data_IF_317140256423
#
_entry.id   IF_317140256423
#
_cell.length_a   1.000
_cell.length_b   1.000
_cell.length_c   1.000
_cell.angle_alpha   90.00
_cell.angle_beta   90.00
_cell.angle_gamma   90.00
#
_symmetry.space_group_name_H-M   'P 1'
#
loop_
_entity.id
_entity.type
_entity.pdbx_description
1 polymer ?
#
# COMPACT_ATOMS: atom_id res chain seq x y z
N UNK A 1 -61.76 59.25 4.40
CA UNK A 1 -62.04 58.96 5.97
C UNK A 1 -60.73 57.21 6.03
N UNK A 2 -59.93 57.38 6.21
CA UNK A 2 -59.34 56.00 6.76
C UNK A 2 -59.58 55.30 7.45
N UNK A 3 -59.65 53.81 7.74
CA UNK A 3 -59.54 52.94 8.38
C UNK A 3 -58.60 51.35 8.09
N UNK A 4 -57.59 51.48 8.32
CA UNK A 4 -56.63 50.60 7.70
C UNK A 4 -56.87 48.86 8.09
N UNK A 5 -56.94 48.26 6.52
CA UNK A 5 -56.61 46.77 6.97
C UNK A 5 -55.63 45.76 7.33
N UNK A 6 -55.38 46.06 8.72
CA UNK A 6 -53.88 45.02 9.20
C UNK A 6 -53.23 43.74 8.29
N UNK A 7 -52.46 43.91 8.58
CA UNK A 7 -51.19 43.14 7.34
C UNK A 7 -50.71 42.03 8.26
N UNK A 8 -51.14 40.86 8.54
CA UNK A 8 -50.77 39.80 9.46
C UNK A 8 -49.69 39.35 8.74
N UNK A 9 -48.44 39.30 9.48
CA UNK A 9 -46.65 38.42 9.23
C UNK A 9 -47.14 37.19 10.00
N UNK A 10 -47.41 36.34 8.70
CA UNK A 10 -47.24 35.01 9.58
C UNK A 10 -46.05 34.85 9.15
N UNK A 11 -44.73 34.55 10.82
CA UNK A 11 -44.27 33.94 10.90
C UNK A 11 -43.25 32.97 11.16
N UNK A 12 -43.37 32.02 9.49
CA UNK A 12 -42.63 31.21 9.74
C UNK A 12 -41.47 31.02 10.48
N UNK A 13 -41.83 29.66 11.63
CA UNK A 13 -41.01 29.04 12.74
C UNK A 13 -39.67 28.19 11.94
N UNK A 14 -39.05 28.63 11.48
CA UNK A 14 -38.14 27.99 10.80
C UNK A 14 -37.54 26.22 12.12
N UNK A 15 -38.50 25.59 12.05
CA UNK A 15 -37.79 24.24 12.92
C UNK A 15 -36.02 23.74 12.81
N UNK A 16 -35.01 24.24 12.78
CA UNK A 16 -33.96 23.72 12.42
C UNK A 16 -33.77 22.28 13.11
N UNK A 17 -33.53 21.36 12.06
CA UNK A 17 -33.17 19.88 12.10
C UNK A 17 -31.62 20.38 12.58
N UNK A 18 -31.25 20.26 13.78
CA UNK A 18 -29.87 19.99 14.47
C UNK A 18 -29.43 18.72 13.95
N UNK A 19 -29.21 18.18 12.40
CA UNK A 19 -28.37 17.07 12.17
C UNK A 19 -27.09 16.96 12.99
N UNK A 20 -26.88 16.27 14.28
CA UNK A 20 -25.82 15.82 15.08
C UNK A 20 -25.24 15.02 14.12
N UNK A 21 -24.45 15.83 13.40
CA UNK A 21 -22.67 15.51 13.30
C UNK A 21 -21.95 14.61 13.80
N UNK A 22 -22.34 13.41 14.01
CA UNK A 22 -21.24 11.98 14.69
C UNK A 22 -20.09 12.44 13.85
N UNK A 23 -19.25 13.62 13.78
CA UNK A 23 -17.70 13.51 13.48
C UNK A 23 -17.25 11.85 14.03
N UNK A 24 -16.13 11.16 13.26
CA UNK A 24 -15.98 10.23 13.08
C UNK A 24 -15.08 10.27 14.80
N UNK A 25 -15.35 9.29 15.66
CA UNK A 25 -14.74 9.13 16.84
C UNK A 25 -13.14 8.95 16.13
N UNK A 26 -12.69 9.96 17.19
CA UNK A 26 -11.14 9.58 17.25
C UNK A 26 -10.64 8.61 17.81
N UNK A 27 -9.79 7.55 17.41
CA UNK A 27 -9.32 6.65 17.77
C UNK A 27 -8.78 7.08 19.05
N UNK A 28 -9.30 5.94 19.89
CA UNK A 28 -9.31 6.08 21.29
C UNK A 28 -8.14 5.94 21.97
N UNK A 29 -7.30 7.07 22.49
CA UNK A 29 -6.30 7.15 23.12
C UNK A 29 -4.84 7.39 22.09
N UNK A 30 -4.74 7.84 21.00
CA UNK A 30 -3.63 8.55 20.37
C UNK A 30 -2.12 9.04 21.49
N UNK A 31 -2.61 9.14 22.43
CA UNK A 31 -1.67 9.02 23.49
C UNK A 31 -1.74 8.37 24.65
N UNK A 32 -1.87 7.43 24.25
CA UNK A 32 -2.06 6.33 25.85
C UNK A 32 -0.80 5.11 25.06
N UNK A 33 -0.03 4.18 25.90
CA UNK A 33 0.52 3.35 26.06
C UNK A 33 -0.34 2.14 25.62
N UNK A 34 -0.33 1.00 24.21
CA UNK A 34 -1.13 0.30 23.91
C UNK A 34 -1.24 -0.46 25.35
N UNK A 35 -2.88 -1.41 25.22
CA UNK A 35 -2.87 -2.07 26.35
C UNK A 35 -2.23 -3.64 26.47
N UNK A 36 -2.07 -4.55 27.52
CA UNK A 36 -1.23 -5.66 26.62
C UNK A 36 -1.47 -6.55 25.57
N UNK A 37 -1.22 -7.06 25.11
CA UNK A 37 -1.17 -7.67 23.65
C UNK A 37 0.02 -7.92 23.15
N UNK A 38 -0.04 -8.62 21.86
CA UNK A 38 1.31 -9.26 20.97
C UNK A 38 1.20 -7.69 19.77
N UNK A 39 2.54 -7.46 20.13
CA UNK A 39 3.08 -6.39 19.22
C UNK A 39 4.34 -6.91 17.89
N UNK A 40 4.44 -6.03 17.01
CA UNK A 40 5.65 -6.48 16.67
C UNK A 40 6.36 -4.33 16.62
N UNK A 41 7.18 -4.45 17.59
CA UNK A 41 8.44 -3.40 17.16
C UNK A 41 8.45 -2.63 16.04
N UNK A 42 7.94 -1.92 15.23
CA UNK A 42 7.64 -1.74 13.67
C UNK A 42 8.26 -0.28 13.83
N UNK A 43 9.84 0.09 13.11
CA UNK A 43 10.39 1.31 13.15
C UNK A 43 9.16 2.17 12.06
N UNK A 44 9.49 3.84 13.09
CA UNK A 44 8.42 4.70 11.67
C UNK A 44 9.81 4.48 10.71
N UNK A 45 10.72 4.74 10.58
CA UNK A 45 11.88 5.30 9.44
C UNK A 45 11.85 3.90 8.70
N UNK A 46 12.64 2.47 8.85
CA UNK A 46 12.48 1.66 7.92
C UNK A 46 11.03 0.76 7.39
N UNK A 47 10.13 0.97 8.30
CA UNK A 47 9.21 0.29 8.34
C UNK A 47 9.11 -1.79 8.86
N UNK A 48 10.63 -1.86 9.16
CA UNK A 48 10.92 -2.88 9.61
C UNK A 48 10.92 -3.52 11.45
N UNK A 49 10.55 -4.89 11.51
CA UNK A 49 10.45 -4.95 13.09
C UNK A 49 11.65 -5.51 13.59
N UNK A 50 11.62 -4.80 14.81
CA UNK A 50 12.56 -5.39 15.77
C UNK A 50 12.35 -6.88 15.80
N UNK A 51 13.45 -7.89 15.80
CA UNK A 51 13.26 -9.27 15.37
C UNK A 51 14.52 -9.92 16.62
N UNK A 52 14.37 -11.44 16.85
CA UNK A 52 15.37 -11.83 17.28
C UNK A 52 16.25 -12.63 16.71
N UNK A 53 17.45 -12.67 16.60
CA UNK A 53 18.43 -13.20 15.57
C UNK A 53 19.51 -14.10 16.72
N UNK A 54 18.81 -14.66 17.41
CA UNK A 54 19.98 -15.41 18.06
C UNK A 54 20.56 -15.07 19.92
N UNK A 55 19.82 -13.91 20.36
CA UNK A 55 20.30 -13.23 21.29
C UNK A 55 20.54 -11.71 21.09
N UNK A 56 20.58 -10.98 19.89
CA UNK A 56 20.70 -9.79 19.43
C UNK A 56 19.57 -9.75 18.75
N UNK A 57 19.01 -8.17 19.09
CA UNK A 57 17.76 -7.65 18.12
C UNK A 57 17.98 -6.96 16.73
N UNK A 58 17.66 -7.14 15.70
CA UNK A 58 17.94 -6.62 14.58
C UNK A 58 16.68 -5.98 13.87
N UNK A 59 16.83 -5.33 13.03
CA UNK A 59 15.58 -4.66 12.29
C UNK A 59 15.51 -5.45 11.45
N UNK A 60 14.70 -6.47 10.98
CA UNK A 60 13.91 -7.03 9.89
C UNK A 60 12.57 -6.92 9.12
N UNK A 61 12.79 -7.19 7.58
CA UNK A 61 12.04 -6.69 6.80
C UNK A 61 10.81 -7.83 7.56
N UNK A 62 9.37 -7.21 7.57
CA UNK A 62 8.20 -7.85 7.75
C UNK A 62 7.74 -8.47 7.33
N UNK A 63 7.37 -10.37 8.34
CA UNK A 63 7.60 -11.76 7.92
C UNK A 63 6.09 -11.74 8.69
N UNK A 64 5.19 -10.91 9.40
CA UNK A 64 4.15 -11.79 9.94
C UNK A 64 4.51 -12.91 11.35
N UNK A 65 3.51 -13.25 11.68
CA UNK A 65 4.45 -14.42 12.76
C UNK A 65 5.49 -15.02 12.76
N UNK A 66 6.25 -15.12 11.54
CA UNK A 66 7.95 -15.90 11.11
C UNK A 66 9.03 -15.03 11.73
N UNK A 67 9.82 -15.14 11.66
CA UNK A 67 11.16 -14.84 11.65
C UNK A 67 11.23 -14.41 13.26
N UNK A 68 10.28 -14.83 14.50
CA UNK A 68 10.78 -13.96 16.06
C UNK A 68 10.65 -12.44 15.94
N UNK A 69 9.22 -12.10 15.18
CA UNK A 69 9.43 -10.47 14.96
C UNK A 69 8.02 -10.17 16.03
N UNK A 70 7.46 -10.93 17.17
CA UNK A 70 6.49 -10.66 17.97
C UNK A 70 7.03 -10.48 19.32
N UNK A 71 6.37 -9.39 19.82
CA UNK A 71 6.43 -9.35 21.67
C UNK A 71 5.08 -9.29 21.98
N UNK A 72 5.05 -10.08 23.24
CA UNK A 72 4.03 -9.65 24.36
C UNK A 72 4.14 -8.31 24.92
N UNK A 73 3.51 -7.53 24.92
CA UNK A 73 3.86 -6.19 25.81
C UNK A 73 3.02 -6.19 27.18
N UNK A 74 3.50 -6.33 28.68
CA UNK A 74 3.11 -6.38 29.86
C UNK A 74 3.21 -4.98 30.52
N UNK A 75 2.63 -4.72 31.57
CA UNK A 75 3.11 -4.42 32.64
C UNK A 75 4.02 -4.64 33.28
N UNK A 76 4.94 -3.97 34.23
CA UNK A 76 5.84 -4.42 34.87
C UNK A 76 6.12 -3.17 35.80
N UNK A 77 5.50 -2.84 37.10
CA UNK A 77 5.40 -1.89 37.68
C UNK A 77 5.17 -0.55 36.32
N UNK A 78 5.70 0.61 36.96
CA UNK A 78 5.83 1.50 35.87
C UNK A 78 6.68 1.95 34.77
N UNK A 79 7.13 0.02 33.88
CA UNK A 79 7.63 0.10 33.07
C UNK A 79 6.96 -1.24 32.31
N UNK A 80 7.19 -1.42 31.12
CA UNK A 80 6.62 -2.75 30.29
C UNK A 80 7.71 -3.45 29.67
N UNK A 81 7.28 -4.65 30.00
CA UNK A 81 8.11 -5.93 29.25
C UNK A 81 7.83 -6.19 27.97
N UNK A 82 8.61 -6.47 26.97
CA UNK A 82 8.48 -7.21 25.62
C UNK A 82 8.51 -8.45 25.82
N UNK A 83 8.23 -9.47 25.98
CA UNK A 83 8.36 -10.89 25.71
C UNK A 83 8.14 -11.70 24.75
N UNK A 84 9.56 -12.15 23.93
CA UNK A 84 9.27 -12.95 22.88
C UNK A 84 7.90 -14.40 22.80
N UNK A 85 7.17 -14.26 21.78
CA UNK A 85 6.26 -14.98 21.32
C UNK A 85 6.89 -16.72 21.31
N UNK A 86 8.05 -16.55 20.70
CA UNK A 86 8.70 -17.75 20.62
C UNK A 86 9.70 -18.24 21.30
N UNK A 87 10.02 -17.62 22.17
CA UNK A 87 10.62 -17.77 23.56
C UNK A 87 10.38 -17.52 24.61
N UNK A 88 9.54 -17.72 25.69
CA UNK A 88 8.91 -17.71 26.78
C UNK A 88 9.73 -17.36 28.23
N UNK A 89 9.67 -16.71 28.74
CA UNK A 89 10.98 -15.76 29.85
C UNK A 89 11.66 -14.98 29.35
N UNK A 90 11.83 -15.32 27.40
CA UNK A 90 12.52 -14.26 27.28
C UNK A 90 12.05 -12.43 26.73
N UNK A 91 12.89 -11.39 27.08
CA UNK A 91 12.53 -10.17 26.60
C UNK A 91 13.17 -9.23 25.73
N UNK A 92 12.94 -8.62 24.96
CA UNK A 92 13.23 -7.21 24.39
C UNK A 92 13.92 -6.92 25.48
N UNK A 93 15.47 -6.44 25.17
CA UNK A 93 16.00 -5.91 26.51
C UNK A 93 17.44 -5.20 26.10
N UNK A 94 17.96 -5.30 26.93
CA UNK A 94 19.88 -4.01 26.65
C UNK A 94 20.74 -5.34 27.06
N UNK A 95 21.74 -4.82 25.97
CA UNK A 95 22.88 -5.42 26.09
C UNK A 95 24.30 -4.22 26.34
N UNK A 96 24.42 -3.42 27.22
CA UNK A 96 25.14 -2.21 27.33
C UNK A 96 24.39 -1.27 26.15
N UNK A 97 24.99 -0.74 25.08
CA UNK A 97 24.36 0.30 23.82
C UNK A 97 23.64 -0.69 22.81
N UNK A 98 23.59 -1.96 22.77
CA UNK A 98 22.39 -2.62 22.07
C UNK A 98 21.18 -3.55 22.39
N UNK A 99 20.23 -3.22 21.47
CA UNK A 99 19.15 -3.95 21.78
C UNK A 99 19.54 -5.67 21.62
N UNK A 100 19.07 -6.44 22.83
CA UNK A 100 19.39 -7.83 22.94
C UNK A 100 17.65 -8.81 23.69
N UNK A 101 18.26 -9.77 23.32
CA UNK A 101 17.08 -11.02 23.97
C UNK A 101 17.73 -10.79 25.61
N UNK A 102 16.77 -10.82 26.21
CA UNK A 102 16.97 -11.14 28.10
C UNK A 102 16.32 -11.82 28.33
N UNK A 103 16.59 -12.38 30.08
CA UNK A 103 15.66 -12.75 30.90
C UNK A 103 14.76 -11.65 31.21
N UNK A 104 13.12 -11.92 31.43
CA UNK A 104 12.48 -11.15 31.36
C UNK A 104 12.90 -11.05 32.62
N UNK A 105 13.13 -10.98 34.01
CA UNK A 105 13.83 -10.64 35.08
C UNK A 105 14.77 -9.82 35.31
N UNK A 106 15.78 -10.06 34.15
CA UNK A 106 16.55 -9.54 34.42
C UNK A 106 16.86 -7.60 34.42
N UNK A 107 17.37 -6.76 35.19
CA UNK A 107 16.98 -4.84 35.57
C UNK A 107 17.02 -4.83 33.57
N UNK A 108 17.97 -5.47 32.98
CA UNK A 108 18.17 -4.53 31.00
C UNK A 108 16.46 -5.17 30.44
N UNK A 109 15.69 -6.24 31.07
CA UNK A 109 14.32 -6.34 30.13
C UNK A 109 13.44 -4.98 30.39
N UNK A 110 12.59 -4.01 31.35
CA UNK A 110 12.05 -3.21 31.57
C UNK A 110 12.14 -2.19 30.30
N UNK A 111 11.12 -1.59 29.77
CA UNK A 111 11.26 -0.17 28.97
C UNK A 111 10.04 0.61 29.66
N UNK A 112 10.66 2.05 29.43
CA UNK A 112 9.52 3.16 29.81
C UNK A 112 9.12 3.15 28.13
N UNK A 113 7.58 2.48 27.81
CA UNK A 113 7.06 3.20 26.88
C UNK A 113 6.24 4.37 26.86
N UNK A 114 6.68 5.86 26.05
CA UNK A 114 5.94 6.64 26.06
C UNK A 114 5.80 7.24 24.53
N UNK A 115 4.22 7.51 24.65
CA UNK A 115 3.58 8.15 23.29
C UNK A 115 4.54 9.45 23.00
N UNK A 116 4.60 9.72 21.34
CA UNK A 116 5.08 10.58 20.93
C UNK A 116 4.15 11.43 19.80
N UNK A 117 2.83 10.61 19.93
CA UNK A 117 1.83 11.14 19.13
C UNK A 117 1.56 10.59 17.58
N UNK A 118 0.05 10.16 17.35
CA UNK A 118 -0.62 9.52 16.19
C UNK A 118 -0.17 8.41 16.18
N UNK A 119 0.07 7.38 17.33
CA UNK A 119 0.09 6.00 17.89
C UNK A 119 1.77 5.68 17.61
N UNK A 120 2.33 6.43 17.93
CA UNK A 120 4.13 6.28 17.86
C UNK A 120 4.60 6.38 19.36
N UNK A 121 5.65 5.66 19.46
CA UNK A 121 6.37 5.75 20.97
C UNK A 121 7.28 5.02 21.02
N UNK A 122 8.42 5.78 22.03
CA UNK A 122 9.77 5.59 22.38
C UNK A 122 9.75 4.72 23.19
N UNK A 123 10.94 3.21 23.43
CA UNK A 123 11.44 2.81 24.41
C UNK A 123 12.14 3.43 24.95
N UNK A 124 12.62 3.86 26.20
CA UNK A 124 13.02 3.83 27.02
C UNK A 124 13.89 3.74 28.11
N UNK A 125 15.29 3.28 28.59
CA UNK A 125 15.94 2.50 29.50
C UNK A 125 15.29 3.20 30.53
N UNK A 126 15.06 2.42 32.05
CA UNK A 126 14.53 3.58 32.65
C UNK A 126 15.32 3.56 33.42
N UNK A 127 15.38 5.34 33.29
CA UNK A 127 16.18 6.13 34.27
C UNK A 127 17.46 6.66 33.77
N UNK A 128 17.48 6.56 32.28
CA UNK A 128 18.65 6.89 31.20
C UNK A 128 18.84 7.30 30.47
N UNK A 129 17.64 8.07 30.07
CA UNK A 129 17.51 8.53 28.86
C UNK A 129 17.58 8.43 27.63
N UNK A 130 18.14 6.73 27.89
CA UNK A 130 18.59 6.06 26.23
C UNK A 130 17.35 5.16 25.58
N UNK A 131 17.31 5.47 24.54
CA UNK A 131 16.15 5.02 23.80
C UNK A 131 16.42 3.59 22.56
N UNK A 132 16.04 3.03 22.57
CA UNK A 132 16.28 1.88 21.47
C UNK A 132 16.17 2.33 19.96
N UNK A 133 16.73 2.19 19.04
CA UNK A 133 16.64 3.82 18.30
C UNK A 133 17.57 2.56 16.54
N UNK A 134 17.13 3.07 15.74
CA UNK A 134 18.02 2.57 14.13
C UNK A 134 19.18 3.04 14.02
N UNK A 135 20.12 2.42 13.57
CA UNK A 135 21.47 2.90 13.21
C UNK A 135 21.15 4.06 12.01
N UNK A 136 21.87 4.99 12.55
CA UNK A 136 22.08 5.88 11.58
C UNK A 136 22.75 5.25 10.30
N UNK A 137 21.85 5.61 9.23
CA UNK A 137 21.72 5.12 7.36
C UNK A 137 23.95 5.88 6.88
N UNK A 138 24.43 4.84 7.19
CA UNK A 138 25.62 5.68 6.36
C UNK A 138 25.54 6.23 4.74
N UNK A 139 26.26 7.11 4.07
CA UNK A 139 26.14 7.57 3.07
C UNK A 139 26.38 6.60 1.65
N UNK A 140 25.17 6.60 1.05
CA UNK A 140 25.30 5.66 -0.24
C UNK A 140 25.17 4.44 0.43
N UNK A 141 24.61 3.97 1.60
CA UNK A 141 23.80 2.78 1.97
C UNK A 141 22.60 2.62 2.44
N UNK A 142 21.93 1.45 3.23
CA UNK A 142 20.72 1.25 3.71
C UNK A 142 20.89 1.07 5.13
N UNK A 143 19.67 1.74 6.11
CA UNK A 143 20.00 1.72 7.85
C UNK A 143 20.86 -0.19 7.90
N UNK A 144 21.71 -0.01 8.82
CA UNK A 144 22.12 -1.19 9.37
C UNK A 144 21.30 -1.76 10.22
N UNK A 145 21.17 -3.50 9.88
CA UNK A 145 20.64 -4.64 10.29
C UNK A 145 20.26 -4.27 12.39
N UNK A 146 21.86 -4.02 12.99
CA UNK A 146 21.34 -4.09 14.21
C UNK A 146 20.80 -2.73 14.85
N UNK A 147 20.27 -2.84 15.94
CA UNK A 147 19.19 -1.95 16.89
C UNK A 147 20.35 -1.49 17.55
N UNK A 148 20.53 -0.28 17.89
CA UNK A 148 21.05 0.49 19.32
C UNK A 148 20.33 0.92 20.37
N UNK A 149 20.76 1.43 21.34
CA UNK A 149 20.61 1.88 22.52
C UNK A 149 21.02 3.14 23.21
N UNK A 150 20.36 4.08 23.08
CA UNK A 150 21.60 5.07 23.57
C UNK A 150 20.89 6.62 23.03
N UNK A 151 21.38 8.00 23.31
CA UNK A 151 21.04 8.98 23.03
C UNK A 151 21.00 9.86 21.53
N UNK A 152 20.46 8.78 20.74
CA UNK A 152 20.43 9.16 19.61
C UNK A 152 19.50 10.28 19.07
N UNK A 153 19.16 10.53 17.86
CA UNK A 153 18.30 11.76 17.52
C UNK A 153 16.65 11.17 17.53
N UNK A 154 15.70 11.33 17.88
CA UNK A 154 14.34 11.39 18.27
C UNK A 154 13.58 10.07 17.02
N UNK A 155 14.20 10.93 16.11
CA UNK A 155 13.31 10.13 14.50
C UNK A 155 13.65 8.93 14.17
N UNK A 156 14.87 8.26 14.88
CA UNK A 156 15.62 7.13 14.69
C UNK A 156 14.60 6.55 16.00
N UNK A 157 14.29 6.78 17.12
CA UNK A 157 13.86 6.20 17.91
C UNK A 157 12.78 5.83 18.25
N UNK A 158 11.95 6.21 17.31
CA UNK A 158 10.13 6.05 17.22
C UNK A 158 10.10 4.68 16.62
N UNK A 159 8.86 4.52 17.12
CA UNK A 159 8.94 3.09 16.67
C UNK A 159 6.94 2.99 16.93
N UNK A 160 6.04 2.24 15.90
CA UNK A 160 5.39 1.56 15.87
C UNK A 160 4.68 0.24 16.73
N UNK A 161 3.93 0.62 17.52
CA UNK A 161 3.31 -0.80 18.57
C UNK A 161 2.81 -1.34 17.74
N UNK A 162 2.70 -1.99 16.46
CA UNK A 162 1.26 -2.31 15.62
C UNK A 162 1.08 -3.60 16.11
N UNK A 163 -0.36 -4.14 16.46
CA UNK A 163 -0.67 -5.19 17.05
C UNK A 163 -0.78 -6.19 16.06
N UNK A 164 -0.53 -7.32 16.46
CA UNK A 164 -0.22 -8.75 15.70
C UNK A 164 -2.00 -9.03 15.38
N UNK A 165 -3.10 -8.57 15.75
CA UNK A 165 -4.27 -8.75 15.60
C UNK A 165 -5.22 -7.37 15.01
N UNK A 166 -4.42 -7.57 13.97
CA UNK A 166 -5.25 -5.90 13.61
C UNK A 166 -6.96 -5.58 13.84
N UNK A 167 -6.82 -4.56 14.21
CA UNK A 167 -8.04 -3.93 14.75
C UNK A 167 -8.98 -3.45 13.38
N UNK A 168 -9.54 -3.79 13.20
CA UNK A 168 -10.86 -3.58 11.94
C UNK A 168 -11.91 -2.92 12.24
N UNK A 169 -12.69 -1.84 11.48
CA UNK A 169 -13.92 -2.14 11.69
C UNK A 169 -14.90 -2.50 10.08
N UNK A 170 -16.33 -2.96 10.61
CA UNK A 170 -16.89 -3.31 9.13
C UNK A 170 -17.18 -2.14 8.28
N UNK A 171 -17.22 -3.00 6.95
CA UNK A 171 -17.20 -2.05 5.62
C UNK A 171 -18.03 -1.21 5.70
N UNK A 172 -18.29 0.01 5.46
CA UNK A 172 -19.52 1.20 4.93
C UNK A 172 -20.20 0.74 3.58
N UNK A 173 -21.34 1.07 3.91
CA UNK A 173 -22.05 0.74 2.77
C UNK A 173 -21.98 1.22 1.38
N UNK A 174 -22.41 0.54 0.68
CA UNK A 174 -21.28 0.95 -1.28
C UNK A 174 -21.13 2.18 -1.06
N UNK A 175 -22.46 3.26 -1.05
CA UNK A 175 -22.49 4.46 -1.58
C UNK A 175 -21.36 5.59 -0.77
N UNK A 176 -20.78 4.90 0.55
CA UNK A 176 -19.96 5.75 1.68
C UNK A 176 -18.32 4.72 1.16
N UNK A 177 -18.38 3.88 0.76
CA UNK A 177 -17.08 3.41 0.83
C UNK A 177 -15.70 4.96 0.05
N UNK A 178 -14.67 4.89 0.61
CA UNK A 178 -13.55 5.40 -0.03
C UNK A 178 -13.04 4.80 -1.45
N UNK A 179 -12.27 5.20 -1.69
CA UNK A 179 -11.41 4.63 -2.87
C UNK A 179 -10.55 3.57 -2.12
N UNK A 180 -9.74 4.23 -0.51
CA UNK A 180 -8.60 3.55 -0.35
C UNK A 180 -9.37 2.57 0.60
N UNK A 181 -10.23 2.55 0.76
CA UNK A 181 -11.41 1.51 1.67
C UNK A 181 -11.37 0.08 0.72
N UNK A 182 -11.75 0.11 -0.54
CA UNK A 182 -12.06 -0.87 -1.47
C UNK A 182 -10.60 -1.46 -2.15
N UNK A 183 -10.95 -3.04 -1.58
CA UNK A 183 -9.61 -3.72 -2.48
C UNK A 183 -10.05 -3.94 -3.92
N UNK A 184 -9.42 -3.88 -4.98
CA UNK A 184 -9.58 -4.43 -6.23
C UNK A 184 -8.21 -5.43 -6.82
N UNK A 185 -9.22 -6.24 -7.27
CA UNK A 185 -7.97 -7.59 -8.02
C UNK A 185 -7.19 -6.81 -9.30
N UNK A 186 -5.88 -7.04 -9.23
CA UNK A 186 -5.16 -6.48 -10.17
C UNK A 186 -4.41 -7.48 -10.58
N UNK A 187 -4.32 -7.26 -11.96
CA UNK A 187 -3.28 -8.24 -13.04
C UNK A 187 -2.08 -7.98 -13.35
N UNK A 188 -1.06 -8.80 -12.42
CA UNK A 188 0.74 -8.49 -13.00
C UNK A 188 0.72 -8.49 -14.56
N UNK A 189 1.26 -7.49 -15.27
CA UNK A 189 1.48 -7.49 -16.75
C UNK A 189 0.48 -7.88 -17.53
N UNK A 190 -0.34 -7.56 -17.46
CA UNK A 190 -1.89 -7.54 -17.64
C UNK A 190 -1.94 -8.08 -19.13
N UNK A 191 -0.78 -7.28 -20.25
CA UNK A 191 -0.62 -7.55 -20.99
C UNK A 191 -0.08 -8.68 -21.67
N UNK A 192 0.99 -9.57 -21.02
CA UNK A 192 1.42 -10.35 -21.06
C UNK A 192 0.51 -11.66 -20.91
N UNK A 193 -0.68 -12.06 -22.01
CA UNK A 193 -1.56 -12.83 -21.94
C UNK A 193 -1.53 -13.63 -23.21
N UNK A 194 -0.67 -13.33 -24.15
CA UNK A 194 -0.75 -14.29 -25.61
C UNK A 194 -2.20 -14.14 -26.66
N UNK A 195 -3.37 -13.71 -25.81
CA UNK A 195 -4.26 -13.42 -26.97
C UNK A 195 -4.44 -12.36 -27.61
N UNK A 196 -4.04 -10.62 -26.72
CA UNK A 196 -4.18 -9.53 -27.36
C UNK A 196 -3.11 -9.66 -28.43
N UNK A 197 -1.62 -10.11 -28.02
CA UNK A 197 -0.40 -9.82 -28.82
C UNK A 197 0.82 -10.79 -27.91
N UNK A 198 2.09 -10.42 -28.79
CA UNK A 198 2.98 -10.97 -28.24
C UNK A 198 3.62 -9.87 -27.22
N UNK A 199 4.27 -10.38 -26.10
CA UNK A 199 4.68 -9.08 -24.97
C UNK A 199 5.97 -9.63 -25.16
N UNK A 200 7.09 -10.86 -25.28
CA UNK A 200 8.42 -10.98 -25.08
C UNK A 200 8.89 -11.43 -26.72
N UNK A 201 10.49 -11.68 -26.80
CA UNK A 201 11.04 -12.45 -27.61
C UNK A 201 10.42 -14.04 -27.09
N UNK A 202 10.55 -15.04 -28.46
CA UNK A 202 9.96 -16.54 -28.25
C UNK A 202 10.27 -17.46 -26.63
N UNK A 203 11.28 -17.39 -26.32
CA UNK A 203 11.38 -17.83 -24.69
C UNK A 203 10.69 -17.68 -23.76
N UNK A 204 10.32 -16.08 -23.73
CA UNK A 204 9.72 -15.06 -22.66
C UNK A 204 7.85 -15.62 -22.65
N UNK A 205 7.44 -15.50 -23.99
CA UNK A 205 6.45 -15.97 -23.77
C UNK A 205 6.04 -17.04 -23.81
N UNK A 206 6.64 -18.47 -23.44
CA UNK A 206 6.40 -19.42 -22.64
C UNK A 206 6.02 -19.11 -21.22
N UNK A 207 6.16 -18.21 -20.45
CA UNK A 207 5.80 -18.11 -19.23
C UNK A 207 4.72 -16.54 -19.49
N UNK A 208 3.52 -17.10 -19.80
CA UNK A 208 2.40 -15.60 -19.72
C UNK A 208 1.85 -14.74 -18.60
N UNK A 209 2.18 -13.93 -18.07
CA UNK A 209 1.54 -13.44 -16.74
C UNK A 209 0.29 -14.15 -16.52
N UNK A 210 -0.59 -14.08 -17.69
CA UNK A 210 -2.05 -14.06 -17.53
C UNK A 210 -2.54 -14.98 -18.89
N UNK A 211 -3.56 -15.39 -18.96
CA UNK A 211 -4.19 -16.38 -20.10
C UNK A 211 -5.05 -15.75 -20.78
N UNK A 212 -5.54 -14.74 -20.57
CA UNK A 212 -6.81 -13.83 -21.12
C UNK A 212 -6.82 -12.31 -21.41
N UNK A 213 -7.21 -11.91 -22.14
CA UNK A 213 -7.06 -10.65 -22.85
C UNK A 213 -7.82 -9.40 -22.58
N UNK A 214 -7.35 -8.16 -22.38
CA UNK A 214 -7.91 -7.22 -21.44
C UNK A 214 -9.08 -6.91 -21.11
N UNK A 215 -10.28 -7.26 -22.25
CA UNK A 215 -11.70 -6.96 -22.41
C UNK A 215 -12.43 -8.42 -21.37
N UNK A 216 -10.91 -9.52 -21.49
CA UNK A 216 -12.33 -10.53 -20.75
C UNK A 216 -11.40 -10.58 -19.04
N UNK A 217 -10.36 -9.95 -19.31
CA UNK A 217 -10.00 -9.85 -17.63
C UNK A 217 -10.79 -8.70 -16.52
N UNK A 218 -11.32 -7.82 -17.70
CA UNK A 218 -12.59 -6.80 -16.99
C UNK A 218 -13.66 -7.19 -16.78
N UNK A 219 -13.81 -8.16 -17.81
CA UNK A 219 -15.45 -8.98 -17.66
C UNK A 219 -15.38 -9.96 -16.35
N UNK A 220 -14.10 -10.51 -15.61
CA UNK A 220 -13.97 -11.20 -14.97
C UNK A 220 -13.68 -10.94 -13.77
N UNK A 221 -14.09 -9.58 -13.45
CA UNK A 221 -13.99 -8.50 -12.36
C UNK A 221 -12.33 -8.05 -12.09
N UNK A 222 -11.29 -7.65 -12.74
CA UNK A 222 -9.94 -7.48 -12.66
C UNK A 222 -10.30 -5.75 -12.74
N UNK A 223 -10.06 -4.63 -11.77
CA UNK A 223 -9.53 -3.67 -12.03
C UNK A 223 -8.88 -2.86 -11.54
N UNK A 224 -7.60 -3.61 -11.74
CA UNK A 224 -6.26 -2.89 -11.52
C UNK A 224 -5.69 -3.92 -12.93
N UNK A 225 -4.57 -2.72 -13.55
CA UNK A 225 -3.70 -3.46 -14.39
C UNK A 225 -2.17 -2.64 -14.46
N UNK A 226 -1.24 -3.70 -14.56
CA UNK A 226 0.15 -3.85 -14.77
C UNK A 226 0.77 -3.63 -15.56
N UNK A 227 1.04 -2.66 -16.41
CA UNK A 227 1.48 -2.70 -17.81
C UNK A 227 2.93 -2.20 -17.72
N UNK A 228 3.80 -2.75 -18.50
CA UNK A 228 5.22 -2.30 -19.24
C UNK A 228 5.13 -1.72 -20.02
N UNK A 229 5.44 -0.86 -20.22
CA UNK A 229 5.61 0.16 -21.69
C UNK A 229 6.75 0.67 -21.68
N UNK A 230 7.55 0.10 -23.54
CA UNK A 230 8.62 0.44 -23.79
C UNK A 230 8.59 1.87 -24.78
N UNK A 231 9.27 2.39 -25.42
CA UNK A 231 9.59 2.82 -26.24
C UNK A 231 10.17 2.65 -27.40
N UNK A 232 9.63 2.58 -28.54
CA UNK A 232 9.81 1.84 -29.88
C UNK A 232 9.76 3.59 -31.10
N UNK A 233 10.47 2.93 -32.50
CA UNK A 233 9.98 3.74 -33.80
C UNK A 233 8.33 3.93 -33.71
N UNK A 234 7.53 3.09 -33.21
CA UNK A 234 5.97 3.33 -33.15
C UNK A 234 5.41 3.84 -32.27
N UNK A 235 6.19 4.43 -31.02
CA UNK A 235 5.70 4.88 -29.87
C UNK A 235 5.68 4.10 -28.60
N UNK A 236 4.86 3.97 -28.09
CA UNK A 236 5.16 3.00 -26.84
C UNK A 236 4.18 1.90 -27.02
N UNK A 237 4.90 0.31 -26.35
CA UNK A 237 4.64 -0.75 -27.20
C UNK A 237 4.68 -1.39 -25.43
N UNK A 238 3.94 -2.47 -25.78
CA UNK A 238 3.75 -3.23 -24.44
C UNK A 238 4.65 -3.93 -24.46
N UNK A 239 5.54 -4.63 -23.73
CA UNK A 239 6.50 -5.46 -23.96
C UNK A 239 6.91 -5.67 -22.20
N UNK A 240 7.92 -7.01 -21.95
CA UNK A 240 8.39 -7.15 -20.90
C UNK A 240 9.99 -7.20 -21.03
N UNK A 241 10.71 -6.74 -20.44
CA UNK A 241 12.73 -6.65 -20.70
C UNK A 241 12.96 -5.78 -22.24
N UNK A 242 12.20 -6.47 -23.34
CA UNK A 242 12.45 -5.99 -24.49
C UNK A 242 11.27 -6.07 -25.51
N UNK A 243 11.40 -5.14 -26.84
CA UNK A 243 10.44 -5.15 -27.82
C UNK A 243 11.23 -6.22 -28.79
N UNK A 244 12.34 -6.57 -28.88
CA UNK A 244 12.89 -7.07 -29.63
C UNK A 244 12.19 -8.30 -29.80
N UNK A 245 11.96 -8.51 -31.79
CA UNK A 245 11.52 -9.72 -31.64
C UNK A 245 10.09 -10.31 -31.40
N UNK A 246 9.51 -9.06 -30.85
CA UNK A 246 7.96 -9.46 -30.28
C UNK A 246 6.96 -9.83 -31.28
N UNK A 247 6.49 -10.42 -31.58
CA UNK A 247 5.31 -11.23 -32.65
C UNK A 247 4.23 -10.09 -32.25
N UNK A 248 3.74 -9.59 -32.90
CA UNK A 248 2.44 -8.59 -32.73
C UNK A 248 2.21 -8.11 -31.73
N UNK A 249 3.37 -7.18 -30.99
CA UNK A 249 3.45 -6.11 -30.47
C UNK A 249 1.98 -5.03 -30.45
N UNK A 250 1.22 -4.87 -29.17
CA UNK A 250 0.30 -4.10 -29.29
C UNK A 250 1.14 -2.76 -28.43
N UNK A 251 0.25 -1.67 -28.95
CA UNK A 251 0.67 -0.39 -28.48
C UNK A 251 -0.57 -0.15 -27.04
N UNK A 252 0.32 0.74 -26.59
CA UNK A 252 -0.10 1.48 -25.03
C UNK A 252 -1.85 2.10 -25.37
N UNK A 253 -2.32 2.81 -26.49
CA UNK A 253 -3.51 3.73 -26.24
C UNK A 253 -4.01 2.96 -26.71
N UNK A 254 -4.14 1.14 -27.45
CA UNK A 254 -4.81 0.25 -27.86
C UNK A 254 -5.64 -0.03 -26.13
N UNK A 255 -4.72 -0.89 -25.46
CA UNK A 255 -5.51 -1.69 -24.35
C UNK A 255 -5.86 -0.35 -23.44
N UNK A 256 -5.19 0.81 -23.64
CA UNK A 256 -6.07 2.17 -22.90
C UNK A 256 -7.24 2.28 -23.47
N UNK A 257 -7.58 1.73 -24.50
CA UNK A 257 -8.95 1.98 -25.77
C UNK A 257 -9.84 1.01 -24.74
N UNK A 258 -9.52 -0.20 -24.91
CA UNK A 258 -10.58 -1.02 -24.49
C UNK A 258 -11.09 -1.02 -22.63
N UNK A 259 -10.23 -0.53 -22.33
CA UNK A 259 -10.34 -0.01 -20.52
C UNK A 259 -11.30 1.25 -20.45
N UNK A 260 -10.98 2.17 -21.41
CA UNK A 260 -12.20 3.27 -21.70
C UNK A 260 -13.35 3.13 -22.20
N UNK A 261 -13.51 1.91 -23.03
CA UNK A 261 -14.79 1.47 -23.60
C UNK A 261 -15.42 0.65 -22.64
N UNK A 262 -14.75 -0.12 -22.06
CA UNK A 262 -15.26 -0.98 -20.90
C UNK A 262 -15.92 0.24 -19.70
N UNK A 263 -15.17 1.30 -19.30
CA UNK A 263 -16.11 2.15 -18.16
C UNK A 263 -16.78 2.70 -18.56
N UNK A 264 -16.65 3.81 -20.53
CA UNK A 264 -18.04 4.20 -20.98
C UNK A 264 -19.28 2.96 -21.23
N UNK A 265 -18.97 1.88 -21.19
CA UNK A 265 -20.26 1.06 -20.89
C UNK A 265 -20.51 0.87 -19.61
N UNK A 266 -20.53 0.55 -18.87
CA UNK A 266 -20.08 0.38 -17.23
C UNK A 266 -19.72 1.55 -16.72
N UNK A 267 -20.64 2.53 -16.55
CA UNK A 267 -20.52 4.10 -16.11
C UNK A 267 -20.60 3.73 -13.98
N UNK A 268 -20.63 2.41 -13.34
CA UNK A 268 -20.56 2.14 -12.28
C UNK A 268 -19.01 1.43 -11.92
N UNK A 269 -18.48 1.27 -12.84
CA UNK A 269 -17.01 0.54 -12.81
C UNK A 269 -15.64 1.56 -12.01
N UNK A 270 -14.83 1.16 -11.69
CA UNK A 270 -13.74 2.27 -11.34
C UNK A 270 -12.39 1.61 -11.78
N UNK A 271 -11.14 1.75 -12.84
CA UNK A 271 -10.35 1.07 -12.96
C UNK A 271 -9.01 1.74 -12.73
N UNK A 272 -8.12 1.49 -12.06
CA UNK A 272 -6.68 1.80 -12.11
C UNK A 272 -5.30 1.21 -13.22
N UNK A 273 -4.46 2.17 -13.75
CA UNK A 273 -3.47 1.21 -14.27
C UNK A 273 -1.84 1.73 -13.40
N UNK A 274 -1.20 0.91 -13.69
CA UNK A 274 -0.03 1.07 -12.82
C UNK A 274 0.81 0.97 -14.41
N UNK A 275 1.95 2.01 -14.43
CA UNK A 275 3.00 2.18 -15.40
C UNK A 275 4.23 1.57 -14.99
N UNK A 276 4.94 -0.02 -15.28
CA UNK A 276 6.18 0.22 -15.91
C UNK A 276 6.93 1.01 -16.65
N UNK A 277 7.71 2.51 -16.53
CA UNK A 277 7.72 3.19 -17.88
C UNK A 277 8.78 3.74 -18.39
N UNK A 278 9.14 3.14 -19.43
CA UNK A 278 10.42 3.32 -19.82
C UNK A 278 10.13 4.01 -21.35
N UNK A 279 9.03 4.90 -20.94
CA UNK A 279 9.01 5.88 -22.35
C UNK A 279 9.08 7.43 -22.06
N UNK A 280 9.61 7.89 -23.01
CA UNK A 280 9.62 9.89 -22.95
C UNK A 280 8.33 10.14 -22.53
N UNK A 281 8.40 11.40 -21.62
CA UNK A 281 6.95 12.00 -20.92
C UNK A 281 6.02 12.02 -22.74
N UNK A 282 7.18 13.17 -24.05
CA UNK A 282 5.78 13.85 -24.69
C UNK A 282 5.69 12.17 -25.37
N UNK A 283 6.04 11.43 -25.70
CA UNK A 283 5.75 10.32 -26.25
C UNK A 283 4.43 9.38 -25.57
N UNK A 284 4.60 9.29 -24.22
CA UNK A 284 3.94 8.94 -23.77
C UNK A 284 2.11 9.90 -23.56
N UNK A 285 2.19 11.27 -23.72
CA UNK A 285 1.36 12.49 -23.88
C UNK A 285 1.03 12.21 -25.07
N UNK A 286 1.89 11.86 -26.06
CA UNK A 286 1.08 11.35 -27.12
C UNK A 286 0.19 10.47 -27.74
N UNK A 287 0.67 8.98 -27.17
CA UNK A 287 -0.20 8.29 -26.97
C UNK A 287 -1.43 8.00 -26.01
N UNK A 288 -1.52 8.90 -25.19
CA UNK A 288 -2.62 9.02 -24.19
C UNK A 288 -3.84 10.13 -25.20
N UNK A 289 -3.22 10.86 -25.78
CA UNK A 289 -3.94 11.55 -26.70
C UNK A 289 -5.13 11.11 -27.70
N UNK A 290 -4.47 9.63 -28.45
CA UNK A 290 -5.13 8.56 -29.46
C UNK A 290 -6.17 7.97 -28.72
N UNK A 291 -6.24 8.05 -27.38
CA UNK A 291 -7.23 7.49 -26.69
C UNK A 291 -8.72 8.20 -26.44
N UNK A 292 -9.83 7.35 -27.65
CA UNK A 292 -11.21 8.12 -27.37
C UNK A 292 -11.88 8.58 -26.44
N UNK A 293 -11.99 9.34 -25.51
CA UNK A 293 -13.21 9.47 -24.18
C UNK A 293 -12.04 9.27 -23.39
N UNK A 294 -10.44 9.59 -23.51
CA UNK A 294 -9.64 9.30 -21.98
C UNK A 294 -10.03 10.77 -21.40
N UNK A 295 -10.04 11.61 -21.53
CA UNK A 295 -10.38 13.04 -20.68
C UNK A 295 -11.87 12.95 -20.20
N UNK A 296 -12.59 11.73 -20.68
CA UNK A 296 -14.23 11.63 -19.75
C UNK A 296 -14.30 10.85 -18.54
N UNK A 297 -12.97 10.59 -18.76
CA UNK A 297 -13.06 9.01 -17.44
C UNK A 297 -11.74 8.94 -16.77
N UNK A 298 -11.32 9.94 -16.95
CA UNK A 298 -9.67 10.36 -16.57
C UNK A 298 -9.88 11.19 -14.72
N UNK A 299 -9.42 10.40 -14.09
CA UNK A 299 -9.03 10.87 -13.05
C UNK A 299 -7.99 11.71 -12.26
N UNK A 300 -8.37 13.06 -11.47
CA UNK A 300 -6.67 13.56 -11.20
C UNK A 300 -6.78 13.37 -9.94
N UNK A 301 -6.48 12.92 -9.06
CA UNK A 301 -6.60 13.28 -7.57
C UNK A 301 -5.48 14.71 -7.18
N UNK A 302 -5.00 15.05 -8.12
CA UNK A 302 -3.70 16.20 -7.51
C UNK A 302 -4.71 17.15 -8.19
N UNK A 303 -5.68 17.42 -8.34
CA UNK A 303 -6.99 18.42 -8.53
C UNK A 303 -8.05 18.68 -8.14
N UNK A 304 -8.77 17.21 -7.52
CA UNK A 304 -9.57 17.29 -6.43
C UNK A 304 -9.35 17.29 -4.83
N UNK A 305 -8.10 17.69 -4.17
CA UNK A 305 -7.46 17.76 -3.04
C UNK A 305 -7.78 16.43 -2.03
N UNK A 306 -7.22 15.80 -2.72
CA UNK A 306 -7.25 14.18 -2.00
C UNK A 306 -6.06 14.31 -0.91
N UNK A 307 -5.35 15.47 -1.13
CA UNK A 307 -4.10 15.50 0.23
C UNK A 307 -4.49 15.71 1.23
N UNK A 308 -5.50 16.79 1.35
CA UNK A 308 -6.39 17.57 2.23
C UNK A 308 -7.51 16.81 2.70
N UNK A 309 -8.02 16.24 2.07
CA UNK A 309 -9.24 15.55 2.35
C UNK A 309 -9.92 14.04 2.25
N UNK A 310 -8.65 13.65 2.01
CA UNK A 310 -8.49 12.05 1.78
C UNK A 310 -9.34 11.54 0.25
N UNK A 311 -9.01 10.65 0.54
CA UNK A 311 -9.82 9.72 -0.84
C UNK A 311 -11.38 9.94 -1.42
N UNK A 312 -12.05 10.52 -2.82
CA UNK A 312 -13.46 10.78 -2.48
C UNK A 312 -13.70 9.16 -2.36
N UNK A 313 -15.75 8.94 -2.51
CA UNK A 313 -16.42 8.29 -2.47
C UNK A 313 -16.43 7.31 -3.71
N UNK A 314 -16.39 6.18 -3.87
CA UNK A 314 -16.61 5.34 -5.05
C UNK A 314 -18.19 6.08 -5.86
N UNK A 315 -18.93 6.63 -4.57
CA UNK A 315 -20.48 6.98 -5.62
C UNK A 315 -19.91 8.41 -6.23
N UNK A 316 -18.90 9.31 -5.45
CA UNK A 316 -18.43 10.30 -6.18
C UNK A 316 -17.33 10.08 -7.57
N UNK A 317 -16.90 9.59 -7.96
CA UNK A 317 -16.10 8.98 -8.85
C UNK A 317 -17.24 8.31 -9.77
N UNK A 318 -18.13 7.86 -9.61
CA UNK A 318 -19.04 7.09 -10.57
C UNK A 318 -19.98 8.56 -10.93
N UNK A 319 -20.16 9.27 -10.04
CA UNK A 319 -21.69 10.80 -10.04
C UNK A 319 -20.88 11.32 -11.42
N UNK A 320 -19.45 11.41 -10.95
CA UNK A 320 -17.89 12.64 -11.89
C UNK A 320 -17.78 12.05 -13.32
N UNK A 321 -18.22 10.87 -13.38
CA UNK A 321 -17.39 9.82 -14.17
C UNK A 321 -16.08 9.81 -14.15
N UNK A 322 -15.66 10.66 -13.35
CA UNK A 322 -13.87 10.24 -13.11
C UNK A 322 -13.68 8.71 -12.50
N UNK A 323 -13.03 7.91 -13.23
CA UNK A 323 -13.05 6.53 -12.99
C UNK A 323 -12.26 5.31 -13.29
N UNK A 324 -10.76 6.24 -13.89
CA UNK A 324 -9.52 5.73 -14.59
C UNK A 324 -8.65 7.01 -13.73
N UNK A 325 -7.87 5.61 -13.17
CA UNK A 325 -6.92 5.93 -12.48
C UNK A 325 -5.06 5.73 -12.65
N UNK A 326 -4.53 6.36 -13.37
CA UNK A 326 -3.53 6.20 -14.19
C UNK A 326 -1.91 6.65 -13.42
N UNK A 327 -0.95 5.22 -12.90
CA UNK A 327 -0.02 5.70 -11.91
C UNK A 327 1.15 5.02 -13.22
N UNK A 328 2.65 6.01 -12.83
CA UNK A 328 3.93 5.78 -13.54
C UNK A 328 5.14 5.41 -12.14
N UNK A 329 5.77 4.39 -12.50
CA UNK A 329 7.16 3.74 -11.61
C UNK A 329 8.20 5.15 -11.85
N UNK A 330 7.61 6.16 -12.50
CA UNK A 330 8.53 6.75 -12.72
C UNK A 330 8.47 8.21 -11.53
N UNK A 331 9.62 8.76 -11.04
CA UNK A 331 9.69 9.79 -10.33
C UNK A 331 9.93 11.19 -10.94
N UNK A 332 8.43 12.37 -10.11
CA UNK A 332 8.71 13.36 -10.61
C UNK A 332 10.19 14.19 -10.46
N UNK A 333 11.45 13.89 -10.25
CA UNK A 333 12.77 14.04 -10.57
C UNK A 333 12.91 13.59 -12.02
N UNK A 334 12.93 12.62 -12.62
CA UNK A 334 12.96 12.11 -13.60
C UNK A 334 13.25 13.26 -14.88
N UNK A 335 11.69 13.70 -14.65
CA UNK A 335 10.85 14.48 -15.74
C UNK A 335 11.04 16.08 -15.63
N UNK A 336 11.87 16.29 -14.19
CA UNK A 336 12.19 18.02 -14.22
C UNK A 336 13.60 18.33 -15.49
N UNK A 337 13.91 18.00 -16.30
CA UNK A 337 15.09 18.41 -17.44
C UNK A 337 14.46 18.55 -18.82
N UNK A 338 13.12 17.69 -18.74
CA UNK A 338 12.12 17.60 -19.79
C UNK A 338 11.00 18.39 -19.96
N UNK A 339 10.76 19.80 -19.39
CA UNK A 339 9.57 20.78 -19.34
C UNK A 339 8.21 20.28 -19.34
N UNK A 340 7.72 18.76 -19.58
CA UNK A 340 7.08 18.61 -18.63
C UNK A 340 6.59 17.16 -17.82
N UNK A 341 5.95 17.24 -16.93
CA UNK A 341 5.93 16.48 -16.26
C UNK A 341 4.42 15.46 -16.07
N UNK A 342 4.47 14.25 -16.22
CA UNK A 342 3.48 13.16 -16.22
C UNK A 342 1.93 13.45 -16.03
N UNK A 343 2.59 13.88 -14.64
CA UNK A 343 0.97 14.80 -13.42
C UNK A 343 -0.15 15.78 -14.59
N UNK A 344 0.89 16.68 -15.31
CA UNK A 344 -0.03 17.10 -16.27
C UNK A 344 -1.06 16.78 -17.09
N UNK A 345 -0.54 16.01 -17.66
CA UNK A 345 -1.64 15.16 -18.69
C UNK A 345 -2.00 14.16 -18.13
N UNK A 346 -1.88 14.00 -16.33
CA UNK A 346 -2.75 13.41 -15.82
C UNK A 346 -2.46 11.42 -15.54
N UNK A 347 -0.74 11.70 -15.63
CA UNK A 347 -0.13 10.57 -15.35
C UNK A 347 0.43 10.75 -14.04
N UNK A 348 -0.32 9.92 -13.04
CA UNK A 348 0.04 10.33 -11.61
C UNK A 348 1.65 9.81 -11.15
N UNK A 349 2.42 10.03 -10.50
CA UNK A 349 3.66 9.46 -9.83
C UNK A 349 3.04 8.41 -8.68
N UNK A 350 3.46 7.28 -9.02
CA UNK A 350 3.35 5.88 -7.62
C UNK A 350 3.58 6.50 -6.47
N UNK A 351 5.11 6.69 -6.79
CA UNK A 351 5.44 7.05 -4.86
C UNK A 351 5.14 8.16 -4.44
N UNK A 352 4.25 8.95 -4.61
CA UNK A 352 3.33 9.84 -4.75
C UNK A 352 2.30 9.35 -3.65
N UNK A 353 1.23 9.00 -4.14
CA UNK A 353 -0.09 8.57 -4.03
C UNK A 353 -0.05 6.85 -3.20
N UNK A 354 0.75 6.49 -3.47
CA UNK A 354 0.98 4.85 -3.19
C UNK A 354 2.03 4.54 -2.29
N UNK A 355 1.78 3.21 -1.88
CA UNK A 355 2.48 2.24 -1.04
C UNK A 355 2.60 0.82 -1.89
N UNK A 356 3.92 0.23 -2.66
CA UNK A 356 4.17 -0.62 -2.69
C UNK A 356 4.96 -1.91 -2.04
N UNK A 357 4.35 -3.35 -1.98
CA UNK A 357 5.54 -4.08 -1.37
C UNK A 357 6.19 -4.75 -2.29
N UNK A 358 7.73 -5.06 -2.26
CA UNK A 358 8.73 -5.81 -2.79
C UNK A 358 7.89 -6.94 -3.75
N UNK A 359 8.16 -6.87 -5.16
CA UNK A 359 7.46 -7.40 -6.25
C UNK A 359 7.72 -9.22 -5.87
N UNK A 360 8.62 -9.95 -5.70
CA UNK A 360 8.86 -11.24 -5.74
C UNK A 360 8.64 -12.16 -4.75
N UNK A 361 8.17 -12.43 -4.61
CA UNK A 361 7.84 -14.21 -3.53
C UNK A 361 8.68 -15.27 -3.77
N UNK A 362 9.99 -14.77 -4.38
CA UNK A 362 10.90 -15.90 -4.62
C UNK A 362 10.73 -16.46 -5.74
N UNK A 363 11.78 -17.61 -6.15
CA UNK A 363 11.88 -17.82 -7.97
C UNK A 363 10.73 -19.75 -7.62
N UNK A 364 10.17 -19.65 -8.69
CA UNK A 364 10.23 -20.71 -9.74
C UNK A 364 9.19 -21.64 -9.06
N UNK A 365 9.60 -23.00 -8.87
CA UNK A 365 8.89 -23.91 -7.48
C UNK A 365 9.85 -23.97 -5.82
N UNK A 366 10.12 -22.94 -5.78
CA UNK A 366 10.59 -23.21 -3.87
C UNK A 366 9.62 -22.78 -3.17
N UNK A 367 9.89 -22.71 -1.57
CA UNK A 367 9.48 -21.99 -1.22
C UNK A 367 8.72 -20.43 -1.25
N UNK A 368 7.81 -20.09 -1.04
CA UNK A 368 7.53 -18.38 -1.31
C UNK A 368 8.29 -17.87 0.10
N UNK A 369 8.68 -16.61 -0.65
CA UNK A 369 9.21 -15.68 0.70
C UNK A 369 7.53 -14.90 0.75
N UNK A 370 7.36 -14.61 2.21
CA UNK A 370 6.61 -14.08 2.67
C UNK A 370 6.39 -13.00 3.40
N UNK A 371 7.72 -12.42 2.98
CA UNK A 371 8.49 -10.96 3.88
C UNK A 371 7.40 -10.03 2.52
N UNK A 372 7.02 -9.20 3.57
CA UNK A 372 6.20 -7.84 3.10
C UNK A 372 6.83 -6.54 3.44
N UNK A 373 7.54 -6.45 2.76
CA UNK A 373 8.26 -4.86 2.73
C UNK A 373 8.64 -4.16 1.51
N UNK A 374 8.74 -2.65 1.34
CA UNK A 374 8.44 -1.64 0.53
C UNK A 374 9.46 -2.22 -0.16
N UNK A 375 9.25 -2.22 -1.65
CA UNK A 375 10.06 -1.78 -2.91
C UNK A 375 10.86 -0.92 -3.40
N UNK A 376 10.88 -0.05 -2.58
CA UNK A 376 11.58 1.18 -2.16
C UNK A 376 12.51 1.68 -1.39
N UNK A 377 13.36 0.73 -0.84
CA UNK A 377 14.01 1.02 -0.42
C UNK A 377 15.67 0.25 -0.46
N UNK A 378 16.03 1.36 -0.65
CA UNK A 378 17.55 1.66 -1.30
C UNK A 378 18.70 2.70 -0.59
N UNK A 379 19.67 2.54 -1.35
CA UNK A 379 20.79 3.69 -1.07
C UNK A 379 19.63 5.05 -0.94
N UNK A 380 19.29 5.44 -2.10
CA UNK A 380 18.80 7.04 -2.80
C UNK A 380 17.17 7.09 -1.84
N UNK A 381 16.62 5.88 -1.52
CA UNK A 381 14.72 5.54 -1.18
C UNK A 381 14.89 4.89 0.08
N UNK A 382 14.03 5.95 1.02
CA UNK A 382 13.50 5.01 2.40
C UNK A 382 12.38 5.08 2.12
N UNK A 383 11.29 4.64 1.92
CA UNK A 383 9.85 4.66 2.00
C UNK A 383 8.84 3.77 2.14
N UNK A 384 8.79 3.34 3.34
CA UNK A 384 8.36 2.70 4.29
C UNK A 384 6.63 2.02 4.01
N UNK A 385 6.42 0.98 3.61
CA UNK A 385 4.67 0.85 3.75
C UNK A 385 3.75 1.44 4.27
N UNK A 386 4.18 1.75 5.82
CA UNK A 386 3.61 2.72 6.60
C UNK A 386 3.62 3.54 6.55
N UNK A 387 4.02 4.17 5.86
CA UNK A 387 3.93 5.78 5.04
C UNK A 387 2.53 6.31 5.44
N UNK A 388 2.06 7.34 5.93
CA UNK A 388 1.03 8.14 6.14
C UNK A 388 1.05 9.77 6.25
N UNK A 389 0.83 10.38 5.61
CA UNK A 389 0.46 11.97 5.88
C UNK A 389 -0.37 12.54 6.85
N UNK A 390 -0.32 13.46 7.82
CA UNK A 390 -1.48 13.89 7.94
C UNK A 390 -2.83 14.44 6.92
N UNK A 391 -3.86 14.20 6.69
CA UNK A 391 -5.29 14.35 5.39
C UNK A 391 -4.62 13.10 4.48
N UNK A 392 -4.08 12.67 4.33
CA UNK A 392 -3.80 11.41 3.05
C UNK A 392 -2.93 10.10 3.50
N UNK A 393 -3.52 9.35 3.27
CA UNK A 393 -3.20 7.68 3.13
C UNK A 393 -2.92 7.47 1.96
N UNK A 394 -1.42 7.04 1.51
CA UNK A 394 -1.19 6.41 0.10
C UNK A 394 -2.29 5.33 0.05
N UNK A 395 -2.60 4.81 -0.90
CA UNK A 395 -3.39 3.56 -1.65
C UNK A 395 -1.69 2.52 -1.41
N UNK A 396 -2.39 1.18 -0.96
CA UNK A 396 -1.61 0.01 -0.58
C UNK A 396 -1.95 -0.80 -1.81
N UNK A 397 -0.90 -0.81 -2.49
CA UNK A 397 -0.50 -1.98 -3.84
C UNK A 397 0.25 -3.09 -3.07
N UNK A 398 -0.60 -4.21 -3.15
CA UNK A 398 0.02 -5.56 -2.71
C UNK A 398 0.67 -6.56 -3.59
N UNK A 399 1.35 -6.99 -4.38
CA UNK A 399 2.68 -7.55 -4.83
C UNK A 399 2.32 -8.99 -4.62
N UNK A 400 1.62 -9.83 -5.19
CA UNK A 400 1.67 -11.72 -5.04
C UNK A 400 1.82 -12.63 -6.23
N UNK A 401 3.00 -12.36 -6.27
CA UNK A 401 3.78 -13.03 -7.42
C UNK A 401 5.02 -13.62 -7.40
N UNK A 402 5.85 -14.47 -8.56
CA UNK A 402 7.15 -14.98 -8.39
C UNK A 402 7.81 -14.25 -9.74
N UNK A 403 9.30 -14.51 -9.38
CA UNK A 403 10.36 -14.36 -10.79
C UNK A 403 9.62 -14.78 -12.01
N UNK A 404 8.84 -15.63 -11.54
CA UNK A 404 8.41 -16.57 -12.92
C UNK A 404 6.92 -17.21 -12.99
N UNK A 405 6.24 -16.47 -14.26
CA UNK A 405 4.91 -16.41 -13.47
C UNK A 405 4.38 -18.36 -14.33
N UNK A 406 4.23 -18.92 -13.34
CA UNK A 406 4.60 -20.14 -14.18
C UNK A 406 2.72 -20.92 -12.97
N UNK A 407 2.36 -21.17 -14.10
CA UNK A 407 0.58 -22.03 -13.80
C UNK A 407 1.04 -22.77 -12.49
N UNK A 408 1.70 -23.47 -12.82
CA UNK A 408 1.59 -24.51 -11.74
C UNK A 408 1.99 -24.00 -10.09
N UNK A 409 2.75 -22.76 -9.79
CA UNK A 409 2.55 -22.53 -8.49
C UNK A 409 1.47 -21.41 -8.35
N UNK A 410 1.49 -20.80 -9.26
CA UNK A 410 0.53 -19.31 -9.12
C UNK A 410 -0.85 -19.82 -8.81
N UNK A 411 -1.97 -21.06 -9.13
CA UNK A 411 -3.02 -21.35 -8.17
C UNK A 411 -2.86 -21.81 -6.49
N UNK A 412 -1.77 -22.12 -6.12
CA UNK A 412 -1.67 -22.61 -4.51
C UNK A 412 -1.19 -21.12 -3.92
N UNK A 413 -0.20 -20.10 -4.64
CA UNK A 413 0.02 -18.87 -4.10
C UNK A 413 -0.67 -17.93 -4.33
N UNK A 414 -1.69 -17.94 -4.97
CA UNK A 414 -3.28 -17.11 -5.12
C UNK A 414 -4.11 -17.54 -4.44
N UNK A 415 -4.41 -18.89 -4.07
CA UNK A 415 -4.96 -20.03 -2.75
C UNK A 415 -4.90 -19.35 -1.30
N UNK A 416 -3.91 -18.66 -1.13
CA UNK A 416 -3.43 -18.09 0.27
C UNK A 416 -3.38 -16.52 -0.14
N UNK A 417 -3.71 -15.57 -0.88
CA UNK A 417 -3.66 -14.37 -0.85
C UNK A 417 -4.29 -13.79 0.16
N UNK A 418 -5.64 -14.15 0.84
CA UNK A 418 -5.93 -13.48 2.03
C UNK A 418 -5.07 -13.14 3.16
N UNK A 419 -4.82 -15.01 2.92
CA UNK A 419 -3.71 -15.04 4.32
C UNK A 419 -2.67 -13.81 4.34
N UNK A 420 -2.39 -14.17 3.00
CA UNK A 420 -0.59 -13.19 3.34
C UNK A 420 -1.49 -11.51 3.07
N UNK A 421 -2.44 -11.47 3.02
CA UNK A 421 -2.68 -9.83 3.16
C UNK A 421 -2.87 -9.62 4.46
N UNK A 422 -3.81 -10.44 5.34
CA UNK A 422 -3.72 -10.23 6.81
C UNK A 422 -2.97 -10.50 7.43
N UNK A 423 -2.17 -11.44 7.52
CA UNK A 423 -1.19 -11.86 8.80
C UNK A 423 0.29 -11.66 7.98
N UNK A 424 0.78 -11.12 7.23
CA UNK A 424 1.85 -10.58 6.83
C UNK A 424 1.77 -8.98 6.34
N UNK A 425 1.46 -8.70 4.90
CA UNK A 425 0.94 -7.38 4.12
C UNK A 425 0.63 -6.67 5.13
N UNK A 426 -0.74 -6.51 5.62
CA UNK A 426 -1.55 -5.73 6.37
C UNK A 426 -0.93 -5.09 7.88
N UNK A 427 -0.20 -6.00 8.56
CA UNK A 427 0.83 -5.05 9.42
C UNK A 427 1.81 -4.62 9.20
N UNK A 428 2.79 -5.04 8.16
CA UNK A 428 3.68 -4.72 7.46
C UNK A 428 3.64 -3.02 7.15
N UNK A 429 2.27 -2.66 6.23
CA UNK A 429 1.90 -1.62 5.74
C UNK A 429 1.07 -0.51 6.81
N UNK A 430 0.44 -1.55 8.52
CA UNK A 430 -0.56 -0.51 8.75
C UNK A 430 -1.66 -0.14 7.70
N UNK A 431 -2.12 -0.93 7.10
CA UNK A 431 -3.25 -0.78 5.98
C UNK A 431 -3.52 -1.84 4.88
N UNK A 432 -4.75 -1.90 5.13
CA UNK A 432 -5.39 -2.98 3.98
C UNK A 432 -4.91 -2.83 2.53
N UNK A 433 -4.64 -3.40 1.93
CA UNK A 433 -4.53 -3.55 0.75
C UNK A 433 -5.74 -2.77 -0.57
N UNK A 434 -5.44 -1.87 -1.23
CA UNK A 434 -5.89 -1.42 -2.07
C UNK A 434 -6.23 -1.89 -3.42
N UNK A 435 -5.21 -2.50 -3.99
CA UNK A 435 -4.82 -4.03 -4.93
C UNK A 435 -4.05 -4.97 -4.62
N UNK A 436 -4.76 -6.49 -5.36
CA UNK A 436 -4.05 -7.57 -5.10
C UNK A 436 -3.61 -7.63 -6.40
N UNK A 437 -1.91 -7.28 -6.66
CA UNK A 437 -1.80 -8.10 -7.50
C UNK A 437 -1.15 -9.02 -8.03
N UNK A 438 -1.54 -10.10 -8.78
CA UNK A 438 -1.00 -11.42 -8.92
C UNK A 438 -1.05 -11.67 -10.35
N UNK A 439 -0.38 -13.15 -10.62
CA UNK A 439 0.17 -13.58 -12.07
C UNK A 439 -1.02 -14.87 -11.84
N UNK A 440 -1.66 -14.75 -13.05
CA UNK A 440 -2.70 -15.46 -13.31
C UNK A 440 -3.68 -15.54 -12.75
N UNK A 441 -4.90 -14.48 -12.65
CA UNK A 441 -5.61 -14.25 -11.69
C UNK A 441 -6.78 -15.45 -12.00
N UNK A 442 -6.88 -15.77 -12.95
CA UNK A 442 -8.11 -17.14 -13.14
C UNK A 442 -7.76 -18.34 -11.92
N UNK A 443 -6.46 -18.35 -11.56
CA UNK A 443 -6.32 -19.87 -10.88
C UNK A 443 -6.07 -18.85 -9.43
N UNK A 444 -6.63 -19.99 -8.41
CA UNK A 444 -5.97 -20.00 -7.15
C UNK A 444 -7.60 -19.03 -6.26
N UNK A 445 -8.91 -18.73 -6.93
CA UNK A 445 -9.33 -17.52 -6.68
C UNK A 445 -9.15 -16.66 -5.73
N UNK A 446 -8.28 -15.78 -6.07
CA UNK A 446 -8.49 -14.30 -5.45
C UNK A 446 -9.57 -13.44 -5.61
N UNK A 447 -10.25 -14.01 -6.52
CA UNK A 447 -11.35 -12.47 -6.14
C UNK A 447 -12.04 -13.08 -4.70
N UNK A 448 -12.05 -14.65 -4.67
CA UNK A 448 -12.38 -14.41 -2.55
C UNK A 448 -11.32 -13.84 -2.23
N UNK A 449 -10.39 -13.83 -2.22
CA UNK A 449 -9.82 -12.71 -1.12
C UNK A 449 -10.09 -11.34 -1.28
N UNK A 450 -10.68 -11.21 -2.07
CA UNK A 450 -10.91 -9.50 -2.47
C UNK A 450 -12.51 -9.29 -1.77
N UNK A 451 -13.15 -10.19 -2.18
CA UNK A 451 -14.73 -10.23 -1.12
C UNK A 451 -14.51 -10.19 0.27
N UNK A 452 -13.86 -11.03 0.53
CA UNK A 452 -12.88 -10.71 1.65
C UNK A 452 -12.53 -10.03 2.57
N UNK A 453 -11.94 -9.30 1.63
CA UNK A 453 -11.10 -8.08 2.36
C UNK A 453 -11.64 -7.41 1.85
N UNK A 454 -13.42 -6.89 1.12
CA UNK A 454 -14.37 -6.15 1.38
C UNK A 454 -15.13 -6.03 2.13
N UNK A 455 -14.88 -6.78 3.28
CA UNK A 455 -16.29 -6.82 4.49
C UNK A 455 -15.45 -6.06 5.44
N UNK A 456 -14.50 -5.50 5.76
CA UNK A 456 -13.93 -4.54 6.58
C UNK A 456 -12.72 -3.31 6.06
N UNK A 457 -12.84 -2.20 7.15
CA UNK A 457 -11.98 -1.92 6.65
C UNK A 457 -10.64 -1.71 7.83
N UNK A 458 -9.54 -1.10 7.62
CA UNK A 458 -8.36 -0.76 8.41
C UNK A 458 -8.48 0.31 9.10
N UNK A 459 -8.34 0.95 9.84
CA UNK A 459 -8.27 2.39 10.48
C UNK A 459 -7.01 2.87 10.16
#
# INVERSE_FOLDING_TARGET
MRTPHALLTASAAAVALAATVVAPGQAAGADAVPPPGVYYVQSTVTGFNAADRGGAVEQHRPRGDEDRQQWRLRADGGSHLLESTDAPGTCLGRGGDRARTVPCAAADAPWTVTPVGADRFTLAAPGTGHRLAVAPKPAGAVHPAPLTVGAGPDDLATWYLTPAGPVTAPMPPPDRRTLDQVTFLTAHNAYANGVDGGFAPPFVNLFPNQTRGIERQLADGVRGFMLDIHQTPDGAILCHNSCTLVSRPVALWVDLQRIVDFLRSHPDQFVTVFLEDYVDQEVLRAELARVDGLADVLYRPDRTGVRENGWPTMAELTATGKRLLIFTDRTRASDAAGGVTRDTFGVMYQREWTVENYWSMGSGAGASDWSCYSRWYDAGTTLPLTRTEPGFRPLFVMNHFRDVPLTSTAGTDNGKLADRARRFCEPAARKKPTYLAVDHYDRGNPAAAVAELNTYTYP
#
